data_IF_712748888224
#
_entry.id   IF_712748888224
#
_cell.length_a   1.000
_cell.length_b   1.000
_cell.length_c   1.000
_cell.angle_alpha   90.00
_cell.angle_beta   90.00
_cell.angle_gamma   90.00
#
_symmetry.space_group_name_H-M   'P 1'
#
loop_
_entity.id
_entity.type
_entity.pdbx_description
1 polymer ?
#
# COMPACT_ATOMS: atom_id res chain seq x y z
N UNK A 1 -3.35 -0.22 1.40
CA UNK A 1 -4.14 -1.94 1.28
C UNK A 1 -2.77 -2.99 1.21
N UNK A 2 -1.62 -2.33 1.35
CA UNK A 2 -0.46 -3.38 1.32
C UNK A 2 -0.70 -4.04 3.01
N UNK A 3 -1.05 -3.29 4.22
CA UNK A 3 -0.90 -3.34 5.19
C UNK A 3 -2.57 -3.35 5.92
N UNK A 4 -3.42 -2.42 5.68
CA UNK A 4 -4.63 -2.79 6.33
C UNK A 4 -6.28 -2.91 5.47
N UNK A 5 -6.06 -2.22 4.43
CA UNK A 5 -7.05 -2.43 3.82
C UNK A 5 -7.60 -3.88 3.03
N UNK A 6 -8.63 -3.85 2.91
CA UNK A 6 -9.16 -5.22 2.49
C UNK A 6 -10.31 -5.12 2.17
N UNK A 7 -11.06 -5.90 1.32
CA UNK A 7 -12.50 -5.59 0.68
C UNK A 7 -13.04 -7.31 1.33
N UNK A 8 -13.54 -7.11 2.30
CA UNK A 8 -14.85 -8.46 2.59
C UNK A 8 -15.66 -8.74 2.03
N UNK A 9 -15.77 -9.96 0.76
CA UNK A 9 -16.42 -10.82 -0.32
C UNK A 9 -17.28 -12.08 0.85
N UNK A 10 -18.22 -12.02 1.27
CA UNK A 10 -19.04 -13.32 1.38
C UNK A 10 -20.40 -13.27 0.69
N UNK A 11 -20.80 -14.40 -0.44
CA UNK A 11 -21.98 -14.84 -1.07
C UNK A 11 -22.06 -13.68 -1.75
N UNK A 12 -20.94 -12.87 -2.44
CA UNK A 12 -21.64 -11.80 -3.08
C UNK A 12 -22.27 -10.83 -2.79
N UNK A 13 -21.29 -10.55 -1.41
CA UNK A 13 -21.77 -8.78 -0.59
C UNK A 13 -20.44 -8.68 -0.13
N UNK A 14 -20.03 -7.25 -0.33
CA UNK A 14 -18.75 -6.50 0.95
C UNK A 14 -19.68 -6.47 1.83
N UNK A 15 -18.97 -6.94 3.25
CA UNK A 15 -19.28 -7.37 4.32
C UNK A 15 -18.70 -5.73 5.43
N UNK A 16 -17.42 -5.45 4.88
CA UNK A 16 -16.75 -4.36 5.31
C UNK A 16 -17.15 -3.24 4.59
N UNK A 17 -18.64 -2.55 4.36
CA UNK A 17 -18.77 -1.74 3.29
C UNK A 17 -19.21 -0.22 4.05
N UNK A 18 -18.99 -0.26 5.01
CA UNK A 18 -18.96 1.37 5.81
C UNK A 18 -17.31 1.68 6.58
N UNK A 19 -17.47 2.86 6.84
CA UNK A 19 -16.29 4.05 7.50
C UNK A 19 -15.96 3.31 9.14
N UNK A 20 -17.38 2.32 9.15
CA UNK A 20 -16.88 1.66 10.67
C UNK A 20 -16.19 0.60 10.78
N UNK A 21 -16.42 -0.24 9.29
CA UNK A 21 -15.79 -1.61 9.43
C UNK A 21 -14.46 -1.65 8.41
N UNK A 22 -14.53 -0.87 7.08
CA UNK A 22 -13.21 -0.76 6.25
C UNK A 22 -12.15 0.36 7.10
N UNK A 23 -11.42 -0.43 7.23
CA UNK A 23 -10.14 0.07 8.39
C UNK A 23 -9.22 0.94 6.90
N UNK A 24 -9.32 2.32 7.00
CA UNK A 24 -8.95 3.31 6.22
C UNK A 24 -7.38 3.31 7.23
N UNK A 25 -6.45 3.65 6.72
CA UNK A 25 -5.07 4.03 8.21
C UNK A 25 -5.33 5.28 8.21
N UNK A 26 -5.13 5.90 9.45
CA UNK A 26 -4.89 6.90 10.07
C UNK A 26 -4.03 7.80 10.05
N UNK A 27 -3.85 8.83 10.42
CA UNK A 27 -2.87 9.90 10.41
C UNK A 27 -1.60 8.99 11.68
N UNK A 28 -1.95 8.63 12.51
CA UNK A 28 -1.13 7.47 13.51
C UNK A 28 -0.34 6.62 12.54
N UNK A 29 -0.94 6.22 11.68
CA UNK A 29 -0.52 4.86 11.52
C UNK A 29 0.49 4.94 10.69
N UNK A 30 1.13 6.48 9.77
CA UNK A 30 1.53 6.60 9.34
C UNK A 30 2.81 7.64 9.55
N UNK A 31 4.27 6.95 9.11
CA UNK A 31 5.25 7.39 9.60
C UNK A 31 5.74 9.04 9.41
N UNK A 32 6.36 9.53 9.70
CA UNK A 32 7.08 11.19 9.10
C UNK A 32 7.48 10.60 7.65
N UNK A 33 6.81 11.23 6.44
CA UNK A 33 7.21 11.07 5.30
C UNK A 33 7.83 12.15 4.57
N UNK A 34 9.32 11.95 4.37
CA UNK A 34 9.75 13.21 3.41
C UNK A 34 10.23 12.83 2.07
N UNK A 35 9.25 13.60 1.60
CA UNK A 35 9.24 13.86 0.07
C UNK A 35 10.21 14.13 -0.69
N UNK A 36 11.11 13.69 -1.47
CA UNK A 36 11.91 14.41 -2.06
C UNK A 36 11.90 14.14 -4.08
N UNK A 37 11.08 15.18 -4.24
CA UNK A 37 10.71 15.46 -6.25
C UNK A 37 12.33 15.45 -7.02
N UNK A 38 12.15 14.44 -7.31
CA UNK A 38 13.35 14.51 -9.06
C UNK A 38 12.31 15.12 -10.28
N UNK A 39 13.28 16.10 -10.81
CA UNK A 39 12.52 17.13 -11.63
C UNK A 39 13.05 16.26 -12.55
N UNK A 40 12.56 15.83 -13.86
CA UNK A 40 12.92 15.61 -15.65
C UNK A 40 12.27 16.13 -16.44
N UNK A 41 12.60 17.44 -17.23
CA UNK A 41 11.29 17.59 -18.06
C UNK A 41 11.00 16.80 -19.17
N UNK A 42 9.51 16.68 -19.75
CA UNK A 42 9.03 16.55 -21.25
C UNK A 42 9.61 17.29 -22.02
N UNK A 43 9.99 17.30 -22.62
CA UNK A 43 10.53 18.07 -23.77
C UNK A 43 9.45 18.30 -25.01
N UNK A 44 7.77 17.50 -24.84
CA UNK A 44 7.56 17.35 -25.98
C UNK A 44 5.99 18.38 -25.50
N UNK A 45 6.03 18.46 -24.02
CA UNK A 45 5.04 19.23 -23.34
C UNK A 45 5.45 20.49 -22.65
N UNK A 46 4.10 21.45 -22.49
CA UNK A 46 4.22 22.58 -22.45
C UNK A 46 4.86 22.81 -20.89
N UNK A 47 5.51 23.39 -20.00
CA UNK A 47 6.01 23.42 -19.08
C UNK A 47 6.84 22.19 -18.32
N UNK A 48 7.11 21.04 -18.92
CA UNK A 48 7.59 20.09 -18.94
C UNK A 48 7.12 19.06 -18.37
N UNK A 49 5.61 19.60 -18.30
CA UNK A 49 4.79 18.36 -17.33
C UNK A 49 4.36 16.59 -17.86
N UNK A 50 4.47 15.89 -17.11
CA UNK A 50 4.26 14.80 -16.69
C UNK A 50 2.45 13.83 -16.29
N UNK A 51 2.20 12.78 -16.85
CA UNK A 51 1.23 12.42 -16.06
C UNK A 51 1.95 11.73 -14.64
N UNK A 52 0.72 11.71 -13.43
CA UNK A 52 1.84 11.54 -12.47
C UNK A 52 0.36 10.16 -11.28
N UNK A 53 -0.83 10.56 -12.18
CA UNK A 53 -1.83 9.98 -11.25
C UNK A 53 -2.16 8.50 -10.80
N UNK A 54 -0.96 7.77 -11.78
CA UNK A 54 -1.07 5.90 -11.14
C UNK A 54 0.23 5.33 -11.01
N UNK A 55 1.44 6.24 -11.60
CA UNK A 55 2.59 5.84 -11.41
C UNK A 55 3.08 5.72 -10.51
N UNK A 56 2.94 6.58 -9.18
CA UNK A 56 3.43 6.58 -7.70
C UNK A 56 2.64 5.68 -6.91
N UNK A 57 1.76 4.79 -7.32
CA UNK A 57 1.18 3.67 -6.89
C UNK A 57 1.43 2.87 -6.93
N UNK A 58 2.46 2.10 -8.00
CA UNK A 58 2.92 0.93 -8.43
C UNK A 58 4.22 0.68 -6.87
N UNK A 59 4.68 1.24 -6.69
CA UNK A 59 6.17 1.02 -6.43
C UNK A 59 5.89 0.48 -4.83
N UNK A 60 4.61 1.24 -4.14
CA UNK A 60 4.56 1.53 -2.52
C UNK A 60 4.44 -0.62 -1.76
N UNK A 61 3.95 -1.41 -2.79
CA UNK A 61 3.37 -2.39 -2.40
C UNK A 61 4.61 -3.54 -2.17
N UNK A 62 5.45 -3.43 -3.63
CA UNK A 62 6.46 -4.05 -3.41
C UNK A 62 7.86 -3.67 -2.23
N UNK A 63 8.12 -1.71 -1.86
CA UNK A 63 8.88 -1.63 -0.67
C UNK A 63 7.91 -1.69 0.00
N UNK A 64 7.00 -2.01 0.35
CA UNK A 64 6.35 -2.03 2.31
C UNK A 64 6.55 -3.96 2.08
N UNK A 65 6.66 -4.80 1.07
CA UNK A 65 6.59 -6.25 1.20
C UNK A 65 7.96 -6.39 1.69
N UNK A 66 8.96 -5.70 1.03
CA UNK A 66 10.66 -5.81 1.37
C UNK A 66 11.27 -4.97 2.60
N UNK A 67 9.88 -3.97 3.35
CA UNK A 67 10.35 -3.95 4.35
C UNK A 67 10.37 -4.32 5.43
N UNK A 68 8.71 -5.07 5.13
CA UNK A 68 8.45 -6.70 5.85
C UNK A 68 9.69 -7.63 5.76
N UNK A 69 10.00 -8.29 4.84
CA UNK A 69 10.78 -9.16 4.85
C UNK A 69 11.99 -8.95 5.31
N UNK A 70 12.76 -7.48 5.69
CA UNK A 70 13.64 -7.22 6.02
C UNK A 70 13.35 -7.20 7.52
N UNK A 71 12.39 -6.92 7.90
CA UNK A 71 12.17 -6.93 9.55
C UNK A 71 12.09 -8.24 10.23
N UNK A 72 11.57 -9.40 9.55
CA UNK A 72 11.26 -10.61 10.04
C UNK A 72 11.91 -12.01 9.15
N UNK A 73 12.61 -11.88 8.09
CA UNK A 73 13.28 -12.46 7.56
C UNK A 73 12.51 -13.61 6.50
N UNK A 74 11.17 -13.45 6.30
CA UNK A 74 9.84 -14.27 5.92
C UNK A 74 9.57 -13.41 4.74
N UNK A 75 9.20 -14.09 3.51
CA UNK A 75 8.47 -13.40 2.28
C UNK A 75 6.72 -13.82 2.68
N UNK A 76 5.96 -12.99 2.28
CA UNK A 76 4.33 -12.84 2.05
C UNK A 76 3.78 -12.40 1.06
N UNK A 77 3.14 -13.32 0.66
CA UNK A 77 2.54 -13.64 -0.67
C UNK A 77 1.70 -13.09 -0.94
N UNK A 78 0.56 -12.98 0.25
CA UNK A 78 -0.76 -12.34 0.51
C UNK A 78 -0.88 -10.59 0.73
N UNK A 79 -1.92 -10.13 0.05
CA UNK A 79 -2.50 -9.02 0.66
C UNK A 79 -3.53 -8.94 1.63
N UNK A 80 -3.88 -8.43 2.66
CA UNK A 80 -3.00 -6.76 3.56
C UNK A 80 -1.74 -7.78 4.50
N UNK A 81 -0.65 -7.16 4.46
CA UNK A 81 0.36 -7.68 5.09
C UNK A 81 0.16 -7.37 6.66
N UNK A 82 -1.19 -7.77 7.02
CA UNK A 82 -1.76 -6.96 8.46
C UNK A 82 -0.91 -8.47 9.51
N UNK A 83 -0.95 -8.28 11.14
CA UNK A 83 -0.62 -9.07 11.92
C UNK A 83 -0.78 -9.94 12.07
N UNK A 84 -2.34 -10.64 11.31
CA UNK A 84 -2.90 -11.87 11.66
C UNK A 84 -1.60 -12.71 10.19
N UNK A 85 -1.54 -12.10 9.44
CA UNK A 85 -1.40 -12.64 8.38
C UNK A 85 0.25 -13.07 8.18
N UNK A 86 0.61 -12.00 9.23
CA UNK A 86 2.38 -12.50 9.49
C UNK A 86 2.45 -13.44 10.55
N UNK A 87 1.33 -13.66 11.52
CA UNK A 87 1.95 -14.44 12.42
C UNK A 87 1.09 -15.97 11.75
N UNK A 88 0.42 -15.99 10.91
CA UNK A 88 0.55 -17.61 10.29
C UNK A 88 1.12 -17.81 9.39
N UNK A 89 2.51 -17.20 9.36
CA UNK A 89 3.84 -17.46 8.06
C UNK A 89 4.01 -18.86 8.33
N UNK A 90 4.33 -19.47 9.75
CA UNK A 90 4.74 -20.43 10.39
C UNK A 90 3.95 -21.90 10.37
N UNK A 91 2.68 -21.58 9.97
CA UNK A 91 1.80 -22.80 9.25
C UNK A 91 1.92 -22.93 8.55
#
# INVERSE_FOLDING_TARGET
WALNEEYFMVDGEMKNNSFLDYRMPTSLDLPMIDPIIIEVNNPNHPFGVKGVGESNIVPPLAAISHAVYNAIGKRVYELPMNPESLTNLDN
#
